data_IF_874272513524
#
_entry.id   IF_874272513524
#
_cell.length_a   1.000
_cell.length_b   1.000
_cell.length_c   1.000
_cell.angle_alpha   90.00
_cell.angle_beta   90.00
_cell.angle_gamma   90.00
#
_symmetry.space_group_name_H-M   'P 1'
#
loop_
_entity.id
_entity.type
_entity.pdbx_description
1 polymer ?
#
# COMPACT_ATOMS: atom_id res chain seq x y z
N UNK A 1 -11.17 -8.35 -32.20
CA UNK A 1 -12.57 -8.53 -31.28
C UNK A 1 -12.17 -7.17 -30.15
N UNK A 2 -13.00 -6.77 -29.63
CA UNK A 2 -13.12 -6.06 -29.10
C UNK A 2 -12.33 -5.85 -27.42
N UNK A 3 -11.47 -4.93 -27.55
CA UNK A 3 -10.37 -4.55 -26.20
C UNK A 3 -10.99 -4.27 -24.93
N UNK A 4 -12.09 -4.59 -24.78
CA UNK A 4 -13.20 -3.72 -23.84
C UNK A 4 -13.44 -5.16 -22.73
N UNK A 5 -12.81 -4.89 -21.29
CA UNK A 5 -13.21 -6.30 -20.29
C UNK A 5 -14.69 -5.65 -19.34
N UNK A 6 -14.72 -6.40 -18.88
CA UNK A 6 -16.34 -6.91 -18.36
C UNK A 6 -16.41 -5.99 -16.68
N UNK A 7 -16.01 -4.88 -16.28
CA UNK A 7 -15.95 -3.68 -15.05
C UNK A 7 -17.31 -4.07 -14.48
N UNK A 8 -17.40 -4.22 -13.22
CA UNK A 8 -16.59 -4.87 -12.05
C UNK A 8 -15.77 -6.47 -12.10
N UNK A 9 -16.47 -7.34 -12.82
CA UNK A 9 -16.35 -8.47 -12.54
C UNK A 9 -15.12 -9.05 -13.01
N UNK A 10 -14.72 -8.65 -14.15
CA UNK A 10 -13.32 -8.45 -14.52
C UNK A 10 -12.41 -7.32 -14.01
N UNK A 11 -11.08 -7.54 -14.11
CA UNK A 11 -10.35 -6.16 -13.47
C UNK A 11 -9.14 -6.06 -14.40
N UNK A 12 -8.28 -5.40 -15.07
CA UNK A 12 -7.57 -5.63 -15.95
C UNK A 12 -6.10 -5.69 -14.62
N UNK A 13 -4.97 -6.07 -15.41
CA UNK A 13 -3.68 -6.58 -14.78
C UNK A 13 -3.13 -5.81 -13.77
N UNK A 14 -2.53 -6.28 -12.95
CA UNK A 14 -1.95 -4.85 -12.31
C UNK A 14 -0.32 -5.57 -11.98
N UNK A 15 0.11 -4.85 -12.20
CA UNK A 15 2.15 -4.89 -11.69
C UNK A 15 2.15 -4.79 -9.95
N UNK A 16 2.87 -5.47 -9.61
CA UNK A 16 3.25 -5.79 -8.02
C UNK A 16 3.79 -4.63 -7.57
N UNK A 17 3.91 -3.27 -8.62
CA UNK A 17 4.39 -2.23 -8.32
C UNK A 17 3.55 -0.77 -8.52
N UNK A 18 2.01 -0.99 -8.22
CA UNK A 18 1.18 -0.95 -8.40
C UNK A 18 1.26 0.43 -6.87
N UNK A 19 0.70 1.81 -7.27
CA UNK A 19 0.49 2.71 -6.10
C UNK A 19 -0.48 2.92 -6.24
N UNK A 20 -1.54 2.00 -4.91
CA UNK A 20 -2.75 2.63 -4.81
C UNK A 20 -2.84 3.21 -3.46
N UNK A 21 -3.73 2.67 -2.86
CA UNK A 21 -4.16 3.00 -1.49
C UNK A 21 -2.86 3.24 -0.52
N UNK A 22 -2.70 4.31 0.75
CA UNK A 22 -1.71 4.29 1.66
C UNK A 22 -2.17 3.48 3.22
N UNK A 23 -1.14 2.35 3.19
CA UNK A 23 -1.41 1.64 4.31
C UNK A 23 0.08 2.16 5.14
N UNK A 24 -0.41 1.50 6.86
CA UNK A 24 0.96 1.51 7.56
C UNK A 24 0.54 0.13 7.86
N UNK A 25 1.94 -0.60 8.08
CA UNK A 25 1.94 -2.37 8.32
C UNK A 25 2.43 -2.21 9.97
N UNK A 26 2.43 -3.32 10.13
CA UNK A 26 3.09 -3.91 11.60
C UNK A 26 3.93 -5.44 10.99
N UNK A 27 4.60 -5.38 12.14
CA UNK A 27 5.56 -6.13 12.39
C UNK A 27 4.57 -7.44 12.26
N UNK A 28 5.41 -9.16 11.73
CA UNK A 28 4.67 -10.05 12.46
C UNK A 28 4.50 -10.35 14.09
N UNK A 29 4.85 -8.99 14.58
CA UNK A 29 4.12 -9.57 16.26
C UNK A 29 3.73 -8.41 16.72
N UNK A 30 3.07 -8.25 15.74
CA UNK A 30 2.09 -7.34 15.86
C UNK A 30 1.78 -5.78 16.00
N UNK A 31 3.52 -5.64 16.00
CA UNK A 31 4.35 -3.93 16.61
C UNK A 31 4.01 -3.15 15.17
N UNK A 32 3.24 -1.58 15.29
CA UNK A 32 3.71 -0.98 14.19
C UNK A 32 4.73 -0.55 13.61
N UNK A 33 4.86 -0.59 12.58
CA UNK A 33 6.42 -0.44 12.16
C UNK A 33 6.91 1.66 11.89
N UNK A 34 5.67 1.66 12.06
CA UNK A 34 5.39 3.31 12.41
C UNK A 34 6.64 3.95 13.56
N UNK A 35 7.75 4.49 13.45
CA UNK A 35 8.46 4.73 14.88
C UNK A 35 8.23 6.43 14.69
N UNK A 36 7.52 7.36 14.09
CA UNK A 36 7.40 8.49 14.21
C UNK A 36 8.16 9.36 13.29
N UNK A 37 9.15 9.01 12.98
CA UNK A 37 10.29 9.52 12.44
C UNK A 37 9.95 10.92 11.45
N UNK A 38 9.09 11.22 10.83
CA UNK A 38 8.55 12.34 9.96
C UNK A 38 8.87 12.41 8.82
N UNK A 39 10.46 11.28 8.45
CA UNK A 39 10.80 11.02 7.02
C UNK A 39 9.60 11.33 6.01
N UNK A 40 8.29 10.79 5.72
CA UNK A 40 7.44 10.32 5.05
C UNK A 40 6.60 12.03 4.73
N UNK A 41 6.58 12.76 5.64
CA UNK A 41 5.99 13.74 5.78
C UNK A 41 7.28 15.36 5.27
N UNK A 42 8.19 14.94 5.66
CA UNK A 42 9.16 15.77 4.94
C UNK A 42 9.33 15.45 3.66
N UNK A 43 9.43 14.42 2.64
CA UNK A 43 9.66 14.33 0.98
C UNK A 43 8.43 14.41 0.73
N UNK A 44 7.19 14.61 1.35
CA UNK A 44 5.28 14.95 0.41
C UNK A 44 5.79 16.15 -0.21
N UNK A 45 5.90 15.91 -1.44
CA UNK A 45 5.39 17.09 -2.32
C UNK A 45 4.46 18.52 -2.12
N UNK A 46 3.33 17.16 -1.75
CA UNK A 46 1.77 17.93 -1.56
C UNK A 46 1.62 18.58 -0.35
N UNK A 47 2.97 18.26 1.06
CA UNK A 47 2.55 18.10 2.46
C UNK A 47 1.63 17.74 3.38
N UNK A 48 0.76 17.00 2.72
CA UNK A 48 -0.53 16.77 3.32
C UNK A 48 -0.62 15.36 3.12
N UNK A 49 -0.36 14.30 4.22
CA UNK A 49 -1.28 13.23 4.91
C UNK A 49 -2.70 12.99 4.99
N UNK A 50 -3.45 13.02 4.23
CA UNK A 50 -4.30 13.08 3.63
C UNK A 50 -5.72 12.11 4.42
N UNK A 51 -4.75 11.22 5.47
CA UNK A 51 -5.15 10.09 6.33
C UNK A 51 -4.69 9.85 7.79
N UNK A 52 -5.90 10.04 8.42
CA UNK A 52 -5.69 9.52 10.00
C UNK A 52 -4.86 8.12 10.37
N UNK A 53 -3.89 8.17 11.41
CA UNK A 53 -3.21 6.96 11.75
C UNK A 53 -4.18 5.66 11.87
N UNK A 54 -4.62 5.77 12.53
CA UNK A 54 -6.12 4.38 12.98
C UNK A 54 -6.48 4.11 11.41
N UNK A 55 -7.01 5.10 10.56
CA UNK A 55 -7.49 4.77 8.99
C UNK A 55 -6.17 4.21 8.42
N UNK A 56 -5.10 4.53 8.22
CA UNK A 56 -4.24 3.90 7.80
C UNK A 56 -3.48 2.62 7.86
N UNK A 57 -3.57 2.26 9.81
CA UNK A 57 -3.23 0.67 10.01
C UNK A 57 -4.54 0.24 9.96
N UNK A 58 -5.91 0.20 9.96
CA UNK A 58 -7.07 -0.59 9.11
C UNK A 58 -6.82 -0.88 7.78
N UNK A 59 -5.97 0.40 6.94
CA UNK A 59 -5.50 -0.42 5.74
C UNK A 59 -4.47 -1.63 5.56
N UNK A 60 -3.68 -1.33 6.42
CA UNK A 60 -2.42 -1.98 6.11
C UNK A 60 -3.00 -3.74 6.77
N UNK A 61 -3.99 -3.64 7.59
CA UNK A 61 -4.05 -4.86 8.51
C UNK A 61 -5.39 -5.53 7.27
N UNK A 62 -5.89 -4.58 6.76
CA UNK A 62 -6.73 -5.06 5.40
C UNK A 62 -5.80 -5.81 4.23
N UNK A 63 -4.91 -5.46 4.07
CA UNK A 63 -4.27 -5.36 2.53
C UNK A 63 -2.54 -6.28 2.76
N UNK A 64 -2.43 -6.52 4.09
CA UNK A 64 -1.03 -6.66 4.65
C UNK A 64 -0.66 -8.22 3.83
N UNK A 65 -1.57 -9.04 3.51
CA UNK A 65 -1.58 -10.15 2.62
C UNK A 65 -1.21 -9.98 0.96
N UNK A 66 -1.20 -8.91 0.62
CA UNK A 66 -1.15 -8.42 -1.08
C UNK A 66 -0.18 -7.60 -0.51
N UNK A 67 0.14 -6.79 0.02
CA UNK A 67 1.17 -6.04 0.19
C UNK A 67 2.38 -6.91 0.81
N UNK A 68 2.56 -7.61 1.54
CA UNK A 68 3.57 -8.66 1.53
C UNK A 68 3.66 -9.79 0.67
N UNK A 69 3.27 -10.16 -0.22
CA UNK A 69 3.37 -10.44 -1.48
C UNK A 69 3.86 -10.09 -2.53
N UNK A 70 3.58 -8.59 -2.93
CA UNK A 70 3.83 -7.44 -3.67
C UNK A 70 5.62 -7.08 -3.53
N UNK A 71 5.84 -6.47 -2.28
CA UNK A 71 7.01 -6.46 -1.54
C UNK A 71 7.66 -7.81 -2.03
N UNK A 72 7.47 -9.34 -1.72
CA UNK A 72 8.28 -10.14 -1.74
C UNK A 72 8.38 -10.38 -3.76
N UNK A 73 7.79 -10.01 -4.11
CA UNK A 73 8.05 -9.80 -5.52
C UNK A 73 9.22 -8.68 -5.76
N UNK A 74 9.22 -8.13 -5.64
CA UNK A 74 9.48 -6.64 -5.58
C UNK A 74 11.03 -6.56 -5.21
N UNK A 75 11.43 -6.78 -3.88
CA UNK A 75 11.97 -6.33 -3.04
C UNK A 75 13.98 -6.68 -3.48
N UNK A 76 14.06 -7.54 -4.69
CA UNK A 76 15.58 -7.49 -4.94
C UNK A 76 15.94 -6.19 -5.91
N UNK A 77 14.97 -5.40 -6.63
CA UNK A 77 14.75 -4.42 -7.17
C UNK A 77 15.12 -2.77 -6.37
N UNK A 78 14.61 -2.91 -5.27
CA UNK A 78 14.10 -1.90 -4.49
C UNK A 78 15.31 -1.52 -3.36
#
# INVERSE_FOLDING_TARGET
EPATINYPFEKGPLSPRFRGEHALRRYPSGEERCIACKLCEAICPAQELLYNKEKLLSNGDKWESEIATNIRADHLYR
#
